data_IF_409943279615
#
_entry.id   IF_409943279615
#
_cell.length_a   1.000
_cell.length_b   1.000
_cell.length_c   1.000
_cell.angle_alpha   90.00
_cell.angle_beta   90.00
_cell.angle_gamma   90.00
#
_symmetry.space_group_name_H-M   'P 1'
#
loop_
_entity.id
_entity.type
_entity.pdbx_description
1 polymer ?
#
# COMPACT_ATOMS: atom_id res chain seq x y z
N UNK A 1 16.09 -0.61 14.43
CA UNK A 1 15.66 -0.44 14.86
C UNK A 1 14.05 0.52 13.87
N UNK A 2 13.39 -0.30 13.63
CA UNK A 2 11.59 0.15 12.89
C UNK A 2 10.57 0.71 13.99
N UNK A 3 10.52 1.74 13.80
CA UNK A 3 9.39 2.59 14.89
C UNK A 3 8.26 2.70 14.24
N UNK A 4 7.15 2.16 14.53
CA UNK A 4 5.34 2.60 14.29
C UNK A 4 5.10 3.16 15.25
N UNK A 5 4.27 4.43 14.34
CA UNK A 5 3.11 4.87 15.31
C UNK A 5 2.54 3.79 15.94
N UNK A 6 1.80 2.85 15.50
CA UNK A 6 0.98 1.92 15.90
C UNK A 6 1.68 0.67 15.87
N UNK A 7 1.23 -0.69 16.65
CA UNK A 7 2.20 -2.07 16.72
C UNK A 7 0.97 -2.95 17.38
N UNK A 8 0.93 -3.90 16.76
CA UNK A 8 -0.08 -5.02 17.54
C UNK A 8 0.26 -6.27 17.78
N UNK A 9 0.21 -6.19 18.96
CA UNK A 9 0.80 -8.10 19.81
C UNK A 9 -0.36 -8.60 19.84
N UNK A 10 -1.92 -8.15 19.64
CA UNK A 10 -3.09 -9.25 19.59
C UNK A 10 -2.90 -10.25 18.12
N UNK A 11 -3.09 -11.48 18.03
CA UNK A 11 -3.30 -12.41 17.44
C UNK A 11 -4.56 -12.05 15.89
N UNK A 12 -5.50 -11.72 16.61
CA UNK A 12 -6.29 -11.53 15.54
C UNK A 12 -6.27 -10.17 14.78
N UNK A 13 -5.59 -9.04 15.56
CA UNK A 13 -4.85 -7.80 14.79
C UNK A 13 -4.13 -8.23 13.88
N UNK A 14 -2.84 -9.10 13.63
CA UNK A 14 -2.06 -10.16 13.43
C UNK A 14 -2.71 -10.84 12.22
N UNK A 15 -3.46 -11.49 12.16
CA UNK A 15 -4.30 -12.39 11.24
C UNK A 15 -4.67 -11.42 10.40
N UNK A 16 -5.26 -10.06 10.68
CA UNK A 16 -6.57 -9.24 9.52
C UNK A 16 -4.94 -8.40 8.77
N UNK A 17 -3.63 -8.08 9.50
CA UNK A 17 -2.49 -7.80 9.05
C UNK A 17 -2.52 -8.91 7.52
N UNK A 18 -2.15 -10.00 8.21
CA UNK A 18 -1.56 -11.15 7.31
C UNK A 18 -3.06 -11.49 5.75
N UNK A 19 -4.22 -11.28 6.22
CA UNK A 19 -5.33 -11.31 5.12
C UNK A 19 -5.08 -10.15 4.23
N UNK A 20 -4.38 -9.14 4.52
CA UNK A 20 -4.53 -8.24 3.78
C UNK A 20 -3.06 -8.19 3.46
N UNK A 21 -1.90 -9.10 3.58
CA UNK A 21 -0.62 -9.39 2.91
C UNK A 21 -1.04 -10.28 1.81
N UNK A 22 -2.05 -10.95 1.78
CA UNK A 22 -2.31 -11.97 0.91
C UNK A 22 -2.77 -11.24 -0.39
N UNK A 23 -3.49 -10.28 0.43
CA UNK A 23 -4.57 -10.19 -1.07
C UNK A 23 -3.25 -8.86 -1.80
N UNK A 24 -2.78 -8.48 -1.15
CA UNK A 24 -1.20 -7.39 -1.74
C UNK A 24 -0.16 -8.33 -2.45
N UNK A 25 -0.28 -8.91 -3.52
CA UNK A 25 0.44 -9.32 -4.70
C UNK A 25 1.34 -8.56 -5.01
N UNK A 26 2.87 -9.13 -4.98
CA UNK A 26 4.03 -8.22 -6.21
C UNK A 26 3.60 -8.06 -7.85
N UNK A 27 3.96 -6.84 -8.37
CA UNK A 27 3.66 -6.79 -9.45
C UNK A 27 2.07 -6.35 -10.05
N UNK A 28 1.72 -6.24 -8.54
CA UNK A 28 0.14 -5.66 -8.73
C UNK A 28 -0.74 -4.45 -9.11
N UNK A 29 -1.71 -3.93 -9.81
CA UNK A 29 -1.83 -2.64 -9.54
C UNK A 29 -2.91 -2.63 -8.34
N UNK A 30 -2.96 -1.56 -7.65
CA UNK A 30 -3.96 -1.68 -6.75
C UNK A 30 -3.97 -0.11 -5.97
N UNK A 31 -5.24 0.22 -5.56
CA UNK A 31 -5.78 1.27 -5.64
C UNK A 31 -6.09 1.43 -4.17
N UNK A 32 -5.30 1.90 -2.78
CA UNK A 32 -5.79 2.26 -1.52
C UNK A 32 -6.08 3.26 -1.31
N UNK A 33 -7.25 3.10 -0.24
CA UNK A 33 -7.02 4.64 0.51
C UNK A 33 -6.84 4.08 1.91
N UNK A 34 -6.19 5.51 2.22
CA UNK A 34 -6.02 5.68 3.81
C UNK A 34 -7.05 5.86 4.94
N UNK A 35 -7.13 5.51 6.20
CA UNK A 35 -8.17 6.04 7.42
C UNK A 35 -7.99 7.99 6.91
N UNK A 36 -6.94 8.47 6.66
CA UNK A 36 -6.90 10.03 6.56
C UNK A 36 -7.49 10.47 4.76
N UNK A 37 -8.40 9.40 4.55
CA UNK A 37 -8.59 10.01 3.42
C UNK A 37 -7.98 10.20 1.95
N UNK A 38 -6.37 10.19 1.89
CA UNK A 38 -5.59 9.83 1.03
C UNK A 38 -5.76 8.73 0.66
N UNK A 39 -5.74 8.38 -0.89
CA UNK A 39 -5.97 7.55 -2.09
C UNK A 39 -4.87 7.41 -2.92
N UNK A 40 -4.22 6.10 -2.91
CA UNK A 40 -2.58 5.88 -3.64
C UNK A 40 -2.44 4.75 -4.75
N UNK A 41 -3.16 5.47 -5.79
CA UNK A 41 -2.76 3.99 -7.31
C UNK A 41 -1.41 4.15 -7.34
N UNK A 42 -1.22 2.52 -7.76
CA UNK A 42 0.17 2.02 -8.35
C UNK A 42 0.59 0.93 -8.37
N UNK A 43 1.68 0.51 -8.63
CA UNK A 43 2.00 -1.22 -8.35
C UNK A 43 2.62 -1.61 -7.10
N UNK A 44 2.65 -2.55 -6.54
CA UNK A 44 3.18 -3.01 -5.32
C UNK A 44 4.41 -3.79 -6.24
N UNK A 45 5.79 -2.87 -5.21
CA UNK A 45 6.84 -2.98 -5.48
C UNK A 45 7.16 -4.41 -4.70
N UNK A 46 6.71 -4.80 -3.78
CA UNK A 46 6.82 -5.91 -3.16
C UNK A 46 5.79 -6.37 -1.80
N UNK A 47 5.35 -8.24 -2.34
CA UNK A 47 4.79 -8.09 -1.02
C UNK A 47 4.96 -7.76 0.20
N UNK A 48 4.12 -7.13 0.63
CA UNK A 48 4.59 -6.75 2.42
C UNK A 48 5.19 -7.52 3.40
N UNK A 49 5.34 -7.53 3.72
CA UNK A 49 6.14 -8.70 5.44
C UNK A 49 5.57 -8.33 6.33
N UNK A 50 5.17 -9.09 7.18
CA UNK A 50 4.90 -8.54 8.56
C UNK A 50 6.16 -8.42 9.59
N UNK A 51 6.27 -7.41 9.98
CA UNK A 51 7.78 -7.12 10.87
C UNK A 51 7.43 -6.58 12.38
N UNK A 52 8.78 -6.85 13.47
CA UNK A 52 8.47 -6.10 14.55
C UNK A 52 9.05 -4.99 14.16
N UNK A 53 8.04 -4.30 14.87
CA UNK A 53 8.29 -2.62 15.30
C UNK A 53 8.11 -2.33 16.82
N UNK A 54 8.59 -1.22 17.26
CA UNK A 54 8.36 -0.47 18.23
C UNK A 54 7.39 0.89 18.34
N UNK A 55 6.71 0.50 18.95
CA UNK A 55 5.85 1.96 19.09
C UNK A 55 6.63 3.03 20.27
N UNK A 56 6.25 4.40 20.28
CA UNK A 56 7.24 5.14 20.69
C UNK A 56 6.69 5.29 22.20
N UNK A 57 6.31 4.29 22.68
CA UNK A 57 6.26 4.07 24.47
C UNK A 57 7.38 3.14 24.58
N UNK A 58 7.52 2.48 23.78
CA UNK A 58 9.22 1.15 23.75
C UNK A 58 7.92 -0.10 23.96
N UNK A 59 6.15 -0.54 23.56
CA UNK A 59 6.17 -1.33 23.17
C UNK A 59 6.38 -1.70 22.13
N UNK A 60 6.73 -3.64 22.16
CA UNK A 60 7.22 -4.32 20.94
C UNK A 60 5.64 -4.97 20.23
N UNK A 61 5.93 -4.80 18.85
CA UNK A 61 4.31 -5.47 18.43
C UNK A 61 5.00 -5.81 16.36
N UNK A 62 3.92 -6.27 16.32
CA UNK A 62 3.72 -6.25 14.43
C UNK A 62 3.10 -5.52 13.50
N UNK A 63 3.52 -5.21 12.63
CA UNK A 63 3.39 -4.38 11.52
C UNK A 63 3.46 -4.71 10.05
N UNK A 64 2.90 -4.21 9.26
CA UNK A 64 4.00 -4.22 8.22
C UNK A 64 3.83 -2.53 7.17
N UNK A 65 4.15 -2.83 6.53
CA UNK A 65 4.76 -1.48 5.51
C UNK A 65 4.31 -2.37 3.63
N UNK A 66 3.78 -1.45 2.75
CA UNK A 66 3.51 -1.56 1.53
C UNK A 66 4.11 -1.00 0.71
N UNK A 67 5.22 -0.95 -0.39
CA UNK A 67 5.61 0.04 -1.13
C UNK A 67 4.62 0.08 -2.28
N UNK A 68 4.12 1.29 -2.81
CA UNK A 68 3.44 1.88 -3.63
C UNK A 68 4.38 2.32 -4.52
N UNK A 69 4.62 1.92 -5.97
CA UNK A 69 5.52 2.50 -6.74
C UNK A 69 4.38 3.40 -8.07
N UNK A 70 4.24 4.89 -7.66
CA UNK A 70 3.77 5.68 -8.78
C UNK A 70 4.28 5.43 -10.14
N UNK A 71 4.14 5.05 -10.91
CA UNK A 71 4.61 5.57 -12.09
C UNK A 71 3.99 6.64 -12.61
N UNK A 72 4.68 8.17 -13.35
CA UNK A 72 4.02 8.97 -13.66
C UNK A 72 4.13 9.74 -14.72
N UNK A 73 3.89 8.55 -15.81
CA UNK A 73 4.47 8.55 -17.64
C UNK A 73 4.26 9.95 -17.91
N UNK A 74 3.27 10.84 -17.83
CA UNK A 74 2.80 12.12 -17.91
C UNK A 74 4.35 13.38 -17.48
N UNK A 75 4.57 13.29 -15.78
CA UNK A 75 5.34 13.83 -15.01
C UNK A 75 6.37 12.79 -14.45
N UNK A 76 7.39 12.73 -15.19
CA UNK A 76 8.54 11.61 -14.51
C UNK A 76 8.99 12.54 -12.95
N UNK A 77 8.60 13.71 -13.19
CA UNK A 77 9.52 14.00 -11.58
C UNK A 77 8.92 13.84 -10.61
N UNK A 78 7.46 13.40 -11.06
CA UNK A 78 6.27 13.29 -9.62
C UNK A 78 6.66 11.32 -9.77
N UNK A 79 7.44 10.82 -10.39
CA UNK A 79 7.68 9.44 -10.56
C UNK A 79 8.28 8.98 -8.91
N UNK A 80 7.41 7.93 -8.52
CA UNK A 80 8.28 7.62 -7.12
C UNK A 80 7.89 6.55 -6.56
N UNK A 81 7.84 5.94 -5.27
CA UNK A 81 7.53 5.14 -4.58
C UNK A 81 7.17 5.83 -3.12
N UNK A 82 5.97 5.50 -2.20
CA UNK A 82 5.51 5.82 -1.47
C UNK A 82 5.39 4.29 -0.51
N UNK A 83 5.98 4.28 1.16
CA UNK A 83 6.01 3.46 2.12
C UNK A 83 4.48 3.36 3.28
N UNK A 84 3.53 2.45 2.81
CA UNK A 84 2.45 2.82 3.53
C UNK A 84 2.04 1.83 4.38
N UNK A 85 1.98 2.27 5.74
CA UNK A 85 1.52 1.43 6.73
C UNK A 85 0.27 0.87 6.66
N UNK A 86 0.15 -0.67 6.51
CA UNK A 86 -0.99 -1.56 6.59
C UNK A 86 -2.16 -1.53 7.22
N UNK A 87 -1.91 -1.11 8.63
CA UNK A 87 -2.95 -0.42 9.15
C UNK A 87 -3.82 0.51 9.01
N UNK A 88 -2.71 1.55 7.83
CA UNK A 88 -3.79 2.57 7.71
C UNK A 88 -4.66 2.58 6.51
N UNK A 89 -4.80 1.60 5.97
CA UNK A 89 -5.19 1.00 4.68
C UNK A 89 -6.72 0.69 5.43
N UNK A 90 -7.80 1.36 4.84
CA UNK A 90 -9.25 0.89 5.12
C UNK A 90 -9.47 0.26 3.86
N UNK A 91 -9.00 0.37 2.65
CA UNK A 91 -9.72 -0.17 1.66
C UNK A 91 -8.23 -0.55 0.27
N UNK A 92 -8.57 -1.48 0.19
CA UNK A 92 -7.75 -2.00 -1.08
C UNK A 92 -8.47 -2.96 -1.83
N UNK A 93 -8.50 -1.88 -3.53
CA UNK A 93 -9.21 -2.26 -4.60
C UNK A 93 -7.69 -2.62 -5.54
N UNK A 94 -8.05 -3.54 -6.20
CA UNK A 94 -7.35 -4.55 -7.47
C UNK A 94 -7.77 -3.67 -8.02
N UNK A 95 -7.07 -2.42 -9.32
CA UNK A 95 -7.13 -2.17 -10.14
C UNK A 95 -6.74 -2.78 -11.69
N UNK A 96 -7.36 -3.21 -11.75
CA UNK A 96 -7.42 -4.38 -13.31
C UNK A 96 -6.45 -3.06 -14.11
N UNK A 97 -5.46 -3.46 -14.77
CA UNK A 97 -4.69 -2.05 -15.49
C UNK A 97 -5.40 -1.93 -16.53
N UNK A 98 -6.20 -0.37 -15.97
CA UNK A 98 -6.74 0.47 -16.75
C UNK A 98 -5.92 1.34 -17.47
N UNK A 99 -5.93 0.42 -19.06
CA UNK A 99 -5.29 1.00 -19.92
C UNK A 99 -6.09 2.71 -19.88
N UNK A 100 -4.72 3.36 -19.74
CA UNK A 100 -5.33 4.83 -19.80
C UNK A 100 -5.96 4.89 -20.47
N UNK A 101 -7.19 5.63 -21.02
CA UNK A 101 -8.32 5.50 -21.66
C UNK A 101 -7.85 6.08 -22.84
N UNK A 102 -7.73 5.62 -24.10
CA UNK A 102 -6.90 5.77 -25.29
C UNK A 102 -7.82 7.00 -25.62
N UNK A 103 -7.00 8.23 -26.15
CA UNK A 103 -7.51 9.55 -26.27
C UNK A 103 -8.45 9.29 -27.78
N UNK A 104 -9.51 9.80 -27.43
CA UNK A 104 -10.68 9.33 -28.68
C UNK A 104 -10.24 10.79 -29.46
N UNK A 105 -8.97 10.18 -30.36
CA UNK A 105 -8.90 11.00 -31.93
C UNK A 105 -9.92 10.35 -32.70
N UNK A 106 -11.09 10.63 -32.54
CA UNK A 106 -12.29 10.53 -33.43
C UNK A 106 -11.61 11.25 -34.78
N UNK A 107 -11.49 10.53 -35.66
CA UNK A 107 -11.00 11.24 -37.05
C UNK A 107 -12.23 10.41 -38.51
N UNK A 108 -13.17 11.01 -38.61
CA UNK A 108 -13.50 11.29 -39.70
C UNK A 108 -14.35 12.52 -39.62
#
# INVERSE_FOLDING_TARGET
>A
MRIADTVYTDQADIDRLQAMIAELWNDRHVALRLDDGREFAGLVAARPILQQFFNRDGGEGSNAIVRIVQPAPDAPATAGWVDLFLDRIIDIRPVGHCEPAAGSLDLN
#
